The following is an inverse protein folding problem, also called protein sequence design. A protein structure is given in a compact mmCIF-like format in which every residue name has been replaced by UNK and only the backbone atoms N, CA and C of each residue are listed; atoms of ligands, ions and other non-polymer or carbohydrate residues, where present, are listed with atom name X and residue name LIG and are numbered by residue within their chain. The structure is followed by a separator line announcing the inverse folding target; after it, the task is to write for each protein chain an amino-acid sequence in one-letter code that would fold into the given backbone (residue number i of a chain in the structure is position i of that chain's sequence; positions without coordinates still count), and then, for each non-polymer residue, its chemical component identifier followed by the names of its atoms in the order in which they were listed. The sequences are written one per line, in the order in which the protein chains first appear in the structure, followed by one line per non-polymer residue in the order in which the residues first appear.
data_IF_109973350835
#
_entry.id   IF_109973350835
#
_cell.length_a   1.000
_cell.length_b   1.000
_cell.length_c   1.000
_cell.angle_alpha   90.00
_cell.angle_beta   90.00
_cell.angle_gamma   90.00
#
_symmetry.space_group_name_H-M   'P 1'
#
loop_
_entity.id
_entity.type
_entity.pdbx_description
1 polymer ?
#
# COMPACT_ATOMS: atom_id res chain seq x y z
N UNK A 1 0.07 12.89 -10.36
CA UNK A 1 0.41 13.74 -11.48
C UNK A 1 0.31 12.87 -12.52
N UNK A 2 0.61 12.48 -13.52
CA UNK A 2 0.48 12.31 -14.91
C UNK A 2 -0.71 11.85 -14.99
N UNK A 3 -1.77 10.97 -13.95
CA UNK A 3 -3.32 10.89 -14.00
C UNK A 3 -3.90 11.89 -14.12
N UNK A 4 -3.42 13.37 -13.50
CA UNK A 4 -4.86 14.30 -12.93
C UNK A 4 -3.94 15.35 -14.45
N UNK A 5 -2.67 15.24 -14.78
CA UNK A 5 -2.46 16.09 -15.79
C UNK A 5 -3.02 15.48 -17.20
N UNK A 6 -3.99 14.24 -17.41
CA UNK A 6 -4.28 13.57 -18.68
C UNK A 6 -3.58 12.56 -19.24
N UNK A 7 -2.15 12.65 -18.91
CA UNK A 7 -0.72 11.85 -19.84
C UNK A 7 -1.09 10.51 -19.42
N UNK A 8 -2.33 9.91 -18.84
CA UNK A 8 -2.34 8.57 -18.19
C UNK A 8 -1.55 7.18 -18.83
N UNK A 9 -1.61 7.84 -20.70
CA UNK A 9 -1.13 7.00 -21.65
C UNK A 9 0.47 6.77 -21.32
N UNK A 10 0.90 7.70 -21.11
CA UNK A 10 2.14 7.78 -20.77
C UNK A 10 3.00 7.23 -19.74
N UNK A 11 2.03 6.79 -18.76
CA UNK A 11 2.45 6.11 -17.60
C UNK A 11 2.14 4.45 -17.70
N UNK A 12 1.68 4.32 -19.18
CA UNK A 12 1.88 2.41 -19.49
C UNK A 12 3.24 2.21 -20.34
N UNK A 13 4.16 3.11 -20.73
CA UNK A 13 4.82 2.97 -21.73
C UNK A 13 6.22 1.86 -20.86
N UNK A 14 6.62 1.48 -21.98
CA UNK A 14 7.68 0.68 -21.28
C UNK A 14 9.07 1.28 -21.10
N UNK A 15 9.03 1.45 -19.58
CA UNK A 15 10.70 2.27 -19.11
C UNK A 15 9.99 3.61 -18.65
N UNK A 16 9.18 3.98 -18.71
CA UNK A 16 8.42 5.29 -17.84
C UNK A 16 8.75 5.62 -16.48
N UNK A 17 8.42 4.04 -15.60
CA UNK A 17 8.64 3.72 -14.29
C UNK A 17 10.33 4.19 -13.95
N UNK A 18 10.98 3.41 -15.12
CA UNK A 18 12.68 2.99 -14.76
C UNK A 18 13.17 4.82 -14.88
N UNK A 19 13.28 5.39 -15.91
CA UNK A 19 12.75 6.78 -16.50
C UNK A 19 13.10 7.86 -15.26
N UNK A 20 11.50 7.87 -14.64
CA UNK A 20 11.64 8.59 -13.33
C UNK A 20 12.53 8.21 -12.37
N UNK A 21 12.80 6.90 -11.95
CA UNK A 21 13.13 6.62 -10.61
C UNK A 21 15.09 6.72 -10.93
N UNK A 22 15.45 7.01 -12.43
CA UNK A 22 16.89 7.32 -12.84
C UNK A 22 17.20 8.65 -12.91
N UNK A 23 15.77 9.04 -12.65
CA UNK A 23 16.21 10.76 -13.01
C UNK A 23 16.65 11.88 -11.88
N UNK A 24 17.72 12.65 -11.89
CA UNK A 24 18.29 12.92 -10.86
C UNK A 24 18.28 14.03 -9.76
N UNK A 25 16.87 14.15 -10.43
CA UNK A 25 15.88 15.43 -9.60
C UNK A 25 14.18 14.90 -9.32
N UNK A 26 13.44 14.51 -10.56
CA UNK A 26 12.31 14.44 -10.04
C UNK A 26 12.36 13.24 -8.98
N UNK A 27 12.79 12.14 -8.38
CA UNK A 27 12.50 11.96 -7.39
C UNK A 27 13.09 12.20 -5.93
N UNK A 28 14.20 12.92 -5.94
CA UNK A 28 14.63 13.78 -5.00
C UNK A 28 13.15 15.17 -4.39
N UNK A 29 12.84 15.63 -5.44
CA UNK A 29 11.80 16.54 -5.44
C UNK A 29 10.47 16.13 -4.87
N UNK A 30 9.92 15.02 -4.99
CA UNK A 30 8.88 14.25 -5.01
C UNK A 30 8.81 13.69 -3.47
N UNK A 31 10.48 12.94 -3.23
CA UNK A 31 10.51 12.46 -2.03
C UNK A 31 10.89 13.80 -0.74
N UNK A 32 11.39 14.40 -1.01
CA UNK A 32 11.31 15.66 -0.01
C UNK A 32 10.14 16.58 0.22
N UNK A 33 8.84 16.82 -0.99
CA UNK A 33 8.02 16.92 -0.75
C UNK A 33 7.07 15.72 0.43
N UNK A 34 7.28 14.59 -0.38
CA UNK A 34 6.44 13.61 0.82
C UNK A 34 7.01 13.44 2.68
N UNK A 35 8.30 13.95 2.50
CA UNK A 35 8.61 13.87 3.36
C UNK A 35 8.38 15.26 4.58
N UNK A 36 8.42 16.47 3.86
CA UNK A 36 7.78 17.42 4.29
C UNK A 36 6.52 17.35 4.70
N UNK A 37 5.27 17.15 4.33
CA UNK A 37 4.17 16.52 4.58
C UNK A 37 4.43 15.49 5.67
N UNK A 38 5.23 14.68 5.67
CA UNK A 38 5.06 13.51 7.11
C UNK A 38 5.65 13.96 8.09
N UNK A 39 6.54 15.14 8.11
CA UNK A 39 7.30 15.75 9.27
C UNK A 39 6.39 16.62 9.71
N UNK A 40 5.29 17.39 9.06
CA UNK A 40 4.66 18.45 9.10
C UNK A 40 3.53 17.84 10.42
N UNK A 41 3.15 16.79 9.82
CA UNK A 41 1.88 15.88 10.54
C UNK A 41 2.58 15.63 11.47
N UNK A 42 4.10 14.86 11.78
CA UNK A 42 4.27 14.16 13.28
C UNK A 42 4.98 15.54 14.02
N UNK A 43 5.26 16.74 13.91
CA UNK A 43 5.44 17.63 14.20
C UNK A 43 4.26 17.80 14.73
N UNK A 44 3.30 18.15 14.64
CA UNK A 44 1.87 18.74 15.37
C UNK A 44 1.41 17.55 16.61
N UNK A 45 2.28 16.31 16.73
CA UNK A 45 1.56 15.54 17.81
C UNK A 45 1.18 14.20 17.43
N UNK A 46 0.84 13.84 18.16
CA UNK A 46 0.18 12.27 18.14
C UNK A 46 -1.44 12.90 18.10
N UNK A 47 -1.88 13.37 19.09
CA UNK A 47 -3.67 14.03 19.07
C UNK A 47 -3.90 15.15 18.05
N UNK A 48 -2.91 15.95 17.59
CA UNK A 48 -3.24 17.07 16.64
C UNK A 48 -2.76 16.53 15.45
N UNK A 49 -1.63 15.91 15.07
CA UNK A 49 -1.39 15.53 13.87
C UNK A 49 -2.33 13.93 13.63
N UNK A 50 -1.32 12.87 13.87
CA UNK A 50 -1.30 11.75 13.39
C UNK A 50 -3.24 11.17 13.67
N UNK A 51 -3.14 11.52 14.85
CA UNK A 51 -4.85 10.91 14.88
C UNK A 51 -5.63 11.38 14.29
N UNK A 52 -5.92 12.76 14.13
CA UNK A 52 -6.50 13.50 13.31
C UNK A 52 -6.26 13.19 12.01
N UNK A 53 -5.00 13.00 11.33
CA UNK A 53 -4.98 12.59 9.97
C UNK A 53 -5.17 11.35 9.67
N UNK A 54 -4.78 10.27 10.50
CA UNK A 54 -5.41 8.49 10.30
C UNK A 54 -7.03 8.52 10.66
N UNK A 55 -7.82 9.17 11.45
CA UNK A 55 -9.17 9.25 11.17
C UNK A 55 -9.65 9.85 10.26
N UNK A 56 -9.00 10.43 9.20
CA UNK A 56 -10.08 10.36 8.15
C UNK A 56 -9.33 9.78 6.75
N UNK A 57 -8.05 9.69 6.69
CA UNK A 57 -7.43 9.07 5.74
C UNK A 57 -7.67 7.54 5.88
N UNK A 58 -8.23 6.59 6.64
CA UNK A 58 -8.23 5.44 6.98
C UNK A 58 -9.65 5.00 6.65
N UNK A 59 -10.49 5.69 7.08
CA UNK A 59 -11.92 5.60 6.41
C UNK A 59 -12.10 5.53 4.59
N UNK A 60 -11.31 6.75 4.45
CA UNK A 60 -11.25 6.96 2.87
C UNK A 60 -10.43 5.97 2.33
N UNK A 61 -9.57 5.59 2.90
CA UNK A 61 -8.90 4.40 2.00
C UNK A 61 -9.35 3.07 1.82
N UNK A 62 -10.29 2.55 3.09
CA UNK A 62 -10.96 1.58 2.86
C UNK A 62 -11.88 1.75 1.68
N UNK A 63 -12.67 2.97 2.08
CA UNK A 63 -13.82 2.75 0.66
C UNK A 63 -13.31 2.92 -0.31
N UNK A 64 -11.82 3.75 -0.56
CA UNK A 64 -11.57 3.76 -2.55
C UNK A 64 -10.84 2.16 -2.12
N UNK A 65 -10.24 1.46 -1.52
CA UNK A 65 -10.30 -0.01 -2.15
C UNK A 65 -11.33 -0.89 -1.91
N UNK A 66 -12.44 -1.07 -1.39
CA UNK A 66 -13.38 -1.46 -1.64
C UNK A 66 -14.43 -1.22 -3.32
N UNK A 67 -14.26 -0.16 -3.34
CA UNK A 67 -14.79 0.51 -4.33
C UNK A 67 -14.04 0.08 -5.66
N UNK A 68 -12.51 0.44 -5.62
CA UNK A 68 -11.79 -0.34 -6.77
C UNK A 68 -11.86 -2.45 -6.75
N UNK A 69 -11.75 -2.82 -5.78
CA UNK A 69 -11.90 -4.23 -5.61
C UNK A 69 -13.52 -4.73 -6.28
N UNK A 70 -14.42 -4.09 -6.28
CA UNK A 70 -15.46 -4.05 -6.77
C UNK A 70 -15.66 -3.93 -7.92
N UNK A 71 -14.79 -2.75 -8.54
CA UNK A 71 -14.94 -2.69 -10.17
C UNK A 71 -14.02 -3.44 -10.68
N UNK A 72 -12.68 -3.84 -9.76
CA UNK A 72 -11.75 -4.77 -10.92
C UNK A 72 -12.90 -6.41 -11.19
N UNK A 73 -13.78 -6.72 -10.23
CA UNK A 73 -15.00 -7.76 -10.09
C UNK A 73 -15.22 -7.84 -11.38
N UNK A 74 -15.87 -6.56 -11.85
CA UNK A 74 -16.78 -6.39 -12.89
C UNK A 74 -15.73 -6.19 -14.49
N UNK A 75 -14.43 -6.41 -14.83
CA UNK A 75 -13.57 -6.30 -15.31
C UNK A 75 -14.05 -7.79 -16.40
N UNK A 76 -14.03 -7.67 -17.49
CA UNK A 76 -14.13 -8.25 -18.70
C UNK A 76 -13.00 -7.74 -20.24
N UNK A 77 -12.01 -8.61 -20.90
CA UNK A 77 -11.69 -8.63 -21.25
C UNK A 77 -11.34 -9.59 -22.07
N UNK A 78 -11.33 -9.51 -23.47
CA UNK A 78 -10.90 -10.63 -24.24
C UNK A 78 -9.06 -10.75 -24.59
N UNK A 79 -8.75 -11.77 -24.62
CA UNK A 79 -7.20 -12.02 -24.85
C UNK A 79 -6.42 -11.84 -26.41
N UNK A 80 -5.71 -11.80 -26.70
CA UNK A 80 -5.32 -12.08 -27.91
C UNK A 80 -5.12 -13.31 -28.67
N UNK A 81 -5.54 -14.33 -27.89
CA UNK A 81 -6.25 -16.03 -28.35
C UNK A 81 -7.81 -16.24 -28.63
N UNK A 82 -8.66 -14.86 -28.03
CA UNK A 82 -10.10 -14.97 -28.23
C UNK A 82 -10.88 -15.61 -26.85
N UNK A 83 -10.23 -15.41 -26.16
CA UNK A 83 -10.70 -16.12 -25.04
C UNK A 83 -10.56 -14.91 -23.79
N UNK A 84 -12.02 -14.86 -23.65
CA UNK A 84 -12.36 -13.85 -22.62
C UNK A 84 -11.86 -14.37 -20.86
N UNK A 85 -11.41 -13.26 -20.59
CA UNK A 85 -10.94 -13.06 -18.98
C UNK A 85 -11.85 -12.11 -18.25
N UNK A 86 -12.22 -12.98 -16.93
CA UNK A 86 -13.28 -12.18 -16.13
C UNK A 86 -12.51 -11.84 -15.03
N UNK A 87 -12.88 -10.69 -14.22
CA UNK A 87 -12.56 -10.47 -12.90
C UNK A 87 -12.39 -11.50 -11.73
N UNK A 88 -13.88 -12.12 -11.86
CA UNK A 88 -14.40 -13.08 -10.61
C UNK A 88 -13.28 -14.61 -11.02
N UNK A 89 -13.09 -14.86 -12.36
CA UNK A 89 -11.69 -15.48 -12.61
C UNK A 89 -10.50 -15.70 -11.54
N UNK A 90 -10.20 -14.06 -12.16
CA UNK A 90 -9.06 -13.81 -11.09
C UNK A 90 -9.05 -13.67 -9.40
N UNK A 91 -10.51 -13.67 -9.17
CA UNK A 91 -10.75 -13.48 -7.95
C UNK A 91 -10.61 -15.45 -7.60
N UNK A 92 -11.51 -15.98 -8.17
CA UNK A 92 -11.61 -17.05 -7.97
C UNK A 92 -9.90 -17.88 -7.80
N UNK A 93 -8.98 -17.10 -9.03
CA UNK A 93 -7.23 -17.75 -8.95
C UNK A 93 -6.52 -17.48 -7.82
N UNK A 94 -7.31 -16.24 -7.06
CA UNK A 94 -6.36 -15.48 -5.73
C UNK A 94 -6.60 -16.32 -4.49
N UNK A 95 -8.03 -16.70 -4.19
CA UNK A 95 -8.64 -17.46 -3.77
C UNK A 95 -8.54 -19.32 -3.44
N UNK A 96 -8.09 -19.34 -4.52
CA UNK A 96 -7.80 -21.26 -4.77
C UNK A 96 -6.34 -21.44 -4.77
N UNK A 97 -6.18 -22.22 -3.42
CA UNK A 97 -4.71 -22.58 -2.90
C UNK A 97 -4.34 -23.27 -3.91
N UNK A 98 -3.04 -23.41 -4.77
CA UNK A 98 -2.59 -23.81 -5.60
C UNK A 98 -1.57 -24.95 -4.79
N UNK A 99 -1.93 -26.35 -4.61
CA UNK A 99 -1.31 -27.29 -4.04
C UNK A 99 -0.20 -28.28 -4.71
N UNK A 100 -0.16 -27.80 -6.16
CA UNK A 100 0.81 -29.29 -7.28
C UNK A 100 2.02 -28.56 -7.04
N UNK A 101 2.47 -29.64 -6.72
CA UNK A 101 4.04 -29.41 -6.61
C UNK A 101 4.46 -28.94 -5.31
N UNK A 102 3.83 -28.75 -3.90
CA UNK A 102 4.09 -28.57 -2.86
C UNK A 102 4.72 -29.75 -1.72
N UNK A 103 6.18 -29.46 -1.70
CA UNK A 103 7.51 -30.20 -0.89
C UNK A 103 6.87 -29.53 0.80
N UNK A 104 7.40 -30.31 1.05
CA UNK A 104 7.95 -29.82 3.00
C UNK A 104 8.44 -28.89 3.14
N UNK A 105 9.69 -28.63 2.23
CA UNK A 105 10.53 -27.92 1.98
C UNK A 105 10.03 -26.10 1.66
N UNK A 106 9.50 -26.17 0.48
CA UNK A 106 8.49 -25.53 -0.20
C UNK A 106 7.60 -24.85 0.73
N UNK A 107 6.49 -25.45 1.69
CA UNK A 107 6.05 -25.21 2.85
C UNK A 107 6.35 -24.59 3.82
N UNK A 108 7.29 -24.75 4.41
CA UNK A 108 8.36 -23.82 5.54
C UNK A 108 8.66 -22.78 4.79
N UNK A 109 9.26 -22.77 3.34
CA UNK A 109 9.49 -21.50 2.99
C UNK A 109 8.20 -20.69 2.71
N UNK A 110 7.03 -21.25 1.96
CA UNK A 110 5.91 -20.21 2.29
C UNK A 110 5.42 -19.58 3.51
N UNK A 111 5.40 -20.79 4.86
CA UNK A 111 5.48 -20.23 5.93
C UNK A 111 6.27 -18.96 6.65
N UNK A 112 7.44 -19.13 6.11
CA UNK A 112 8.59 -18.31 7.08
C UNK A 112 8.20 -16.82 6.14
N UNK A 113 8.11 -17.07 4.39
CA UNK A 113 7.75 -15.78 3.91
C UNK A 113 6.37 -15.28 4.53
N UNK A 114 5.41 -15.60 4.80
CA UNK A 114 4.32 -15.20 5.26
C UNK A 114 4.17 -14.52 6.50
N UNK A 115 5.41 -15.26 7.63
CA UNK A 115 5.64 -14.59 9.00
C UNK A 115 6.22 -13.35 8.65
N UNK A 116 7.61 -13.75 7.55
CA UNK A 116 8.09 -12.44 7.57
C UNK A 116 7.13 -11.48 6.98
N UNK A 117 6.25 -11.57 6.17
CA UNK A 117 5.18 -10.17 6.16
C UNK A 117 4.27 -10.03 6.93
N UNK A 118 4.24 -10.67 7.83
CA UNK A 118 3.06 -10.09 8.87
C UNK A 118 3.90 -9.72 9.67
N UNK A 119 5.53 -9.72 10.40
CA UNK A 119 6.11 -8.94 10.99
C UNK A 119 6.06 -7.66 10.28
N UNK A 120 6.28 -7.39 9.13
CA UNK A 120 6.52 -6.04 8.23
C UNK A 120 5.06 -5.21 8.61
N UNK A 121 4.19 -6.02 8.15
CA UNK A 121 2.76 -5.43 7.63
C UNK A 121 2.00 -5.19 9.02
N UNK A 122 2.23 -5.76 10.52
CA UNK A 122 1.70 -5.57 11.58
C UNK A 122 2.78 -4.33 12.23
N UNK A 123 4.16 -3.97 11.52
CA UNK A 123 5.04 -3.48 12.25
C UNK A 123 5.69 -3.70 13.44
N UNK A 124 5.86 -4.84 13.75
CA UNK A 124 6.70 -5.16 15.29
C UNK A 124 7.67 -4.91 14.72
N UNK A 125 8.60 -5.31 14.14
CA UNK A 125 9.76 -5.48 13.31
C UNK A 125 10.61 -4.02 13.40
N UNK A 126 9.79 -2.97 13.43
CA UNK A 126 10.70 -1.17 13.41
C UNK A 126 10.23 -0.70 14.63
N UNK A 127 9.79 -1.37 16.01
CA UNK A 127 9.73 -1.29 17.05
C UNK A 127 7.81 0.33 16.93
N UNK A 128 7.31 0.11 15.56
CA UNK A 128 5.96 1.22 15.89
C UNK A 128 5.20 0.77 16.82
N UNK A 129 4.80 -0.81 17.00
CA UNK A 129 4.01 -1.33 17.94
C UNK A 129 4.25 -0.64 19.20
N UNK A 130 6.30 -0.83 19.64
CA UNK A 130 6.03 -0.79 21.22
C UNK A 130 5.93 1.01 21.27
N UNK A 131 5.99 1.70 20.43
CA UNK A 131 5.99 3.49 20.54
C UNK A 131 4.56 3.92 20.60
N UNK A 132 3.84 3.05 19.99
CA UNK A 132 2.52 3.03 19.66
C UNK A 132 1.50 2.87 21.55
N UNK A 133 1.95 1.54 22.22
CA UNK A 133 1.83 1.29 22.57
C UNK A 133 1.82 1.99 24.33
N UNK A 134 3.21 2.50 24.25
CA UNK A 134 3.26 3.58 25.45
C UNK A 134 2.90 4.38 25.51
N UNK A 135 1.97 4.93 24.44
CA UNK A 135 0.60 5.92 24.06
C UNK A 135 -0.68 5.88 24.84
N UNK A 136 -0.85 4.40 24.46
CA UNK A 136 -1.89 3.41 25.14
C UNK A 136 -2.30 3.97 26.36
N UNK A 137 -3.42 4.70 27.20
CA UNK A 137 -4.37 4.82 27.81
C UNK A 137 -4.46 3.68 28.89
N UNK A 138 -4.44 3.77 30.67
CA UNK A 138 -4.64 2.79 31.13
C UNK A 138 -5.62 1.23 31.04
N UNK A 139 -6.73 2.51 30.74
CA UNK A 139 -8.55 2.14 30.74
C UNK A 139 -8.39 1.69 29.34
N UNK A 140 -7.61 1.33 28.34
CA UNK A 140 -8.06 0.50 27.02
C UNK A 140 -7.45 -0.88 27.53
N UNK A 141 -8.43 -1.67 26.93
CA UNK A 141 -8.30 -3.12 26.69
C UNK A 141 -7.48 -3.60 25.78
N UNK A 142 -6.19 -3.48 26.27
CA UNK A 142 -5.32 -4.16 25.14
C UNK A 142 -5.52 -5.79 24.00
N UNK A 143 -6.37 -5.84 24.48
CA UNK A 143 -6.48 -7.57 24.15
C UNK A 143 -7.69 -6.96 22.87
N UNK A 144 -8.41 -5.95 22.79
CA UNK A 144 -9.39 -6.07 22.16
C UNK A 144 -8.57 -5.12 21.06
N UNK A 145 -7.84 -4.43 21.27
CA UNK A 145 -7.07 -3.35 20.60
C UNK A 145 -6.43 -4.48 19.43
N UNK A 146 -5.38 -5.41 20.26
CA UNK A 146 -5.01 -6.45 19.65
C UNK A 146 -6.09 -7.39 18.26
N UNK A 147 -6.90 -7.50 19.04
CA UNK A 147 -7.57 -8.27 17.97
C UNK A 147 -8.45 -7.36 17.05
N UNK A 148 -8.66 -6.19 16.79
CA UNK A 148 -9.00 -5.41 16.11
C UNK A 148 -8.08 -5.33 15.11
N UNK A 149 -7.15 -4.71 15.47
CA UNK A 149 -6.01 -5.04 14.46
C UNK A 149 -5.58 -5.52 13.78
N UNK A 150 -5.49 -7.13 14.18
CA UNK A 150 -5.73 -8.39 13.11
C UNK A 150 -6.48 -8.42 12.64
N UNK A 151 -7.48 -8.17 13.00
CA UNK A 151 -9.12 -8.57 12.01
C UNK A 151 -8.99 -7.54 10.98
N UNK A 152 -8.58 -5.97 10.78
CA UNK A 152 -8.17 -5.28 9.94
C UNK A 152 -6.72 -5.43 9.25
N UNK A 153 -5.91 -5.40 9.81
CA UNK A 153 -4.84 -5.94 8.59
C UNK A 153 -5.47 -6.84 8.01
N UNK A 154 -5.71 -8.25 8.14
CA UNK A 154 -5.93 -9.17 7.54
C UNK A 154 -6.91 -9.08 6.72
N UNK A 155 -8.09 -8.09 6.89
CA UNK A 155 -9.31 -7.55 5.87
C UNK A 155 -8.64 -6.89 5.06
N UNK A 156 -8.30 -5.82 5.03
CA UNK A 156 -7.91 -4.87 4.52
C UNK A 156 -6.67 -5.53 3.07
N UNK A 157 -5.67 -6.10 3.80
CA UNK A 157 -4.68 -7.33 2.74
C UNK A 157 -5.48 -8.09 2.20
N UNK A 158 -6.43 -8.58 2.20
CA UNK A 158 -7.76 -9.53 1.48
C UNK A 158 -7.90 -8.37 0.11
N UNK A 159 -9.02 -7.60 0.90
CA UNK A 159 -9.39 -6.87 -0.24
C UNK A 159 -8.46 -6.12 -1.05
N UNK A 160 -6.94 -5.67 -0.51
CA UNK A 160 -6.15 -5.02 -1.50
C UNK A 160 -5.65 -6.00 -2.64
N UNK A 161 -5.67 -7.37 -2.28
CA UNK A 161 -5.28 -8.89 -3.02
C UNK A 161 -6.47 -8.81 -4.28
N UNK A 162 -7.81 -8.60 -3.81
CA UNK A 162 -9.00 -8.72 -4.09
C UNK A 162 -9.09 -7.61 -5.43
N UNK A 163 -8.45 -6.16 -5.25
CA UNK A 163 -8.60 -4.50 -5.79
C UNK A 163 -7.30 -5.50 -7.26
N UNK A 164 -6.26 -5.71 -6.95
CA UNK A 164 -5.07 -5.95 -7.73
C UNK A 164 -5.42 -7.34 -8.81
N UNK A 165 -5.14 -8.09 -7.60
CA UNK A 165 -5.27 -9.40 -8.53
C UNK A 165 -6.35 -10.08 -9.50
N UNK A 166 -7.11 -9.92 -9.89
CA UNK A 166 -8.04 -9.95 -10.47
C UNK A 166 -8.30 -9.10 -11.92
N UNK A 167 -7.96 -7.93 -11.69
CA UNK A 167 -7.48 -6.68 -11.97
C UNK A 167 -6.77 -7.10 -13.36
N UNK A 168 -5.08 -7.61 -12.84
CA UNK A 168 -3.44 -8.14 -13.57
C UNK A 168 -4.40 -9.40 -14.05
N UNK A 169 -4.99 -10.12 -13.53
CA UNK A 169 -5.38 -11.16 -14.28
C UNK A 169 -6.17 -11.08 -15.81
N UNK A 170 -7.00 -10.41 -15.27
CA UNK A 170 -8.18 -9.79 -16.78
C UNK A 170 -7.04 -9.55 -18.23
N UNK A 171 -5.75 -8.29 -17.56
CA UNK A 171 -5.90 -7.98 -18.64
C UNK A 171 -4.02 -8.32 -19.13
N UNK A 172 -3.65 -8.82 -18.17
CA UNK A 172 -2.30 -9.67 -18.38
C UNK A 172 -1.87 -11.14 -18.22
N UNK A 173 -3.07 -11.61 -17.98
CA UNK A 173 -2.97 -13.23 -16.89
C UNK A 173 -2.10 -13.61 -15.90
N UNK A 174 -1.78 -14.65 -16.10
CA UNK A 174 -0.45 -14.90 -14.81
C UNK A 174 1.12 -14.63 -14.87
N UNK A 175 1.02 -14.53 -16.13
CA UNK A 175 2.33 -13.85 -16.59
C UNK A 175 2.37 -12.36 -16.11
N UNK A 176 1.48 -11.81 -16.32
CA UNK A 176 1.82 -10.31 -15.16
C UNK A 176 1.84 -10.08 -13.94
N UNK A 177 1.34 -11.10 -13.36
CA UNK A 177 1.63 -11.08 -11.91
C UNK A 177 2.78 -11.29 -11.40
N UNK A 178 4.11 -10.61 -12.10
CA UNK A 178 5.49 -10.46 -11.70
C UNK A 178 5.37 -9.86 -10.40
N UNK A 179 6.48 -9.82 -8.97
CA UNK A 179 6.23 -9.76 -8.03
C UNK A 179 6.97 -8.32 -7.62
N UNK A 180 6.85 -7.84 -6.40
CA UNK A 180 7.66 -6.39 -6.47
C UNK A 180 6.94 -5.03 -7.05
N UNK A 181 7.64 -4.20 -7.15
CA UNK A 181 7.16 -2.83 -7.43
C UNK A 181 6.51 -2.67 -8.75
N UNK A 182 7.44 -3.57 -9.71
CA UNK A 182 6.67 -3.85 -10.88
C UNK A 182 5.37 -4.26 -11.13
N UNK A 183 4.60 -4.43 -10.34
CA UNK A 183 2.99 -4.96 -10.44
C UNK A 183 2.83 -3.84 -10.12
N UNK A 184 2.67 -2.65 -9.41
CA UNK A 184 2.14 -1.59 -9.10
C UNK A 184 2.29 -0.56 -9.89
N UNK A 185 3.95 -0.52 -10.06
CA UNK A 185 4.18 0.87 -11.16
C UNK A 185 4.79 0.70 -12.73
N UNK A 186 4.38 -0.77 -13.40
CA UNK A 186 4.25 -1.39 -14.56
C UNK A 186 2.96 -2.12 -14.66
N UNK A 187 2.30 -3.01 -14.21
CA UNK A 187 1.80 -3.64 -14.86
C UNK A 187 0.02 -3.03 -14.48
N UNK A 188 0.17 -2.56 -13.44
CA UNK A 188 -1.68 -1.68 -13.33
C UNK A 188 -1.62 -0.30 -14.33
N UNK A 189 -0.79 0.75 -14.31
CA UNK A 189 -1.01 1.43 -15.36
C UNK A 189 -0.53 0.61 -17.08
N UNK A 190 -0.27 -0.16 -17.73
CA UNK A 190 -1.23 -0.99 -18.17
C UNK A 190 -2.30 -1.28 -18.52
N UNK A 191 -2.79 -1.94 -17.38
CA UNK A 191 -4.42 -2.37 -16.77
C UNK A 191 -5.15 -0.80 -17.43
N UNK A 192 -4.94 -0.40 -16.42
CA UNK A 192 -5.69 1.25 -16.39
C UNK A 192 -5.48 1.59 -18.00
N UNK A 193 -4.49 1.70 -18.52
CA UNK A 193 -4.52 2.28 -20.25
C UNK A 193 -5.58 1.34 -20.84
N UNK A 194 -5.54 -0.03 -20.90
CA UNK A 194 -6.56 -0.71 -21.08
C UNK A 194 -8.03 -0.65 -21.23
N UNK A 195 -8.30 -0.55 -19.79
CA UNK A 195 -9.44 -0.07 -19.82
C UNK A 195 -9.57 1.11 -20.49
N UNK A 196 -9.31 2.34 -20.90
CA UNK A 196 -9.65 3.03 -21.40
C UNK A 196 -10.15 4.51 -20.57
N UNK A 197 -11.40 5.10 -20.96
CA UNK A 197 -11.62 6.45 -20.06
C UNK A 197 -11.45 6.69 -18.82
N UNK A 198 -12.67 5.21 -18.61
CA UNK A 198 -12.39 4.35 -17.06
C UNK A 198 -11.12 4.35 -16.36
N UNK A 199 -10.35 3.76 -17.24
CA UNK A 199 -9.27 3.33 -16.63
C UNK A 199 -8.30 4.56 -16.13
N UNK A 200 -8.68 5.71 -16.32
CA UNK A 200 -7.66 6.84 -15.90
C UNK A 200 -8.47 7.21 -14.37
N UNK A 201 -9.55 7.10 -14.89
CA UNK A 201 -10.66 7.31 -13.40
C UNK A 201 -10.11 6.30 -12.12
N UNK A 202 -9.85 5.18 -12.34
CA UNK A 202 -9.45 4.39 -11.75
C UNK A 202 -7.96 4.28 -10.78
N UNK A 203 -6.99 4.51 -11.90
CA UNK A 203 -6.13 5.10 -11.71
C UNK A 203 -5.95 6.26 -11.04
N UNK A 204 -6.65 7.36 -11.54
CA UNK A 204 -6.55 8.23 -10.15
C UNK A 204 -6.92 7.85 -8.71
N UNK A 205 -7.87 7.22 -8.53
CA UNK A 205 -8.43 6.48 -7.31
C UNK A 205 -7.73 5.54 -6.62
N UNK A 206 -6.81 4.51 -7.60
CA UNK A 206 -5.68 3.48 -7.37
C UNK A 206 -4.52 4.64 -6.46
N UNK A 207 -3.70 5.25 -7.37
CA UNK A 207 -2.78 6.12 -6.90
C UNK A 207 -2.83 6.85 -5.93
N UNK A 208 -4.35 7.67 -5.55
CA UNK A 208 -4.66 8.03 -4.08
C UNK A 208 -4.54 7.20 -2.95
N UNK A 209 -5.14 6.45 -3.55
CA UNK A 209 -4.94 5.23 -2.25
C UNK A 209 -3.84 4.54 -1.52
N UNK A 210 -2.97 4.55 -2.74
CA UNK A 210 -1.45 4.23 -2.32
C UNK A 210 -0.67 5.52 -1.81
N UNK A 211 -0.85 6.83 -1.92
CA UNK A 211 -0.49 7.52 -1.14
C UNK A 211 -0.59 8.08 0.13
N UNK A 212 -2.10 7.56 0.39
CA UNK A 212 -3.11 7.71 1.54
C UNK A 212 -2.05 6.10 2.49
N UNK A 213 -1.84 5.25 1.77
CA UNK A 213 -1.59 3.96 2.34
C UNK A 213 -0.08 4.60 3.05
N UNK A 214 0.77 4.90 2.16
CA UNK A 214 2.44 5.39 2.03
C UNK A 214 2.86 6.16 2.93
N UNK A 215 1.77 7.52 3.16
CA UNK A 215 1.85 7.91 4.42
C UNK A 215 1.33 7.97 5.47
N UNK A 216 0.62 7.23 5.68
CA UNK A 216 0.00 6.67 7.07
C UNK A 216 1.17 5.59 7.86
N UNK A 217 2.29 4.94 6.83
CA UNK A 217 3.09 3.77 7.20
C UNK A 217 4.76 5.16 7.52
N UNK A 218 4.44 5.94 6.55
CA UNK A 218 5.47 6.54 6.93
C UNK A 218 5.69 7.59 7.84
N UNK A 219 4.41 8.16 8.16
CA UNK A 219 3.92 8.57 9.57
C UNK A 219 4.24 7.81 10.85
N UNK A 220 3.89 6.45 11.03
CA UNK A 220 3.88 5.88 11.79
C UNK A 220 6.11 5.42 12.37
N UNK A 221 6.86 5.28 10.87
CA UNK A 221 7.97 4.71 11.06
C UNK A 221 8.72 6.16 11.75
N UNK A 222 7.97 7.76 11.33
CA UNK A 222 8.91 8.99 11.89
C UNK A 222 8.50 9.10 12.90
N UNK A 223 7.27 8.88 13.52
CA UNK A 223 6.84 9.21 14.96
C UNK A 223 7.80 8.16 15.93
N UNK A 224 8.27 6.73 15.76
CA UNK A 224 8.91 6.04 16.22
C UNK A 224 10.36 5.97 16.76
N UNK A 225 10.92 6.81 15.24
CA UNK A 225 11.98 7.34 15.10
C UNK A 225 12.23 8.58 15.91
N UNK A 226 11.20 9.12 16.18
CA UNK A 226 11.19 10.46 16.56
C UNK A 226 11.01 10.47 17.86
N UNK A 227 10.08 8.96 18.79
CA UNK A 227 9.58 9.12 19.99
C UNK A 227 11.18 8.54 20.65
N UNK A 228 11.84 7.79 19.86
CA UNK A 228 13.02 6.99 20.69
C UNK A 228 14.43 8.19 20.80
N UNK A 229 14.53 8.97 19.60
CA UNK A 229 15.54 9.99 19.65
C UNK A 229 15.02 11.08 20.90
N UNK A 230 13.80 11.46 21.03
CA UNK A 230 13.30 12.21 22.14
C UNK A 230 13.57 11.92 23.86
N UNK A 231 13.51 10.19 23.85
CA UNK A 231 14.02 9.71 25.02
C UNK A 231 15.73 9.88 25.28
N UNK A 232 16.12 9.37 24.60
CA UNK A 232 17.78 9.36 24.08
C UNK A 232 18.66 10.80 24.43
N UNK A 233 18.13 11.73 23.40
CA UNK A 233 18.69 13.01 23.38
C UNK A 233 17.88 14.03 24.31
N UNK A 234 17.17 13.63 25.10
CA UNK A 234 16.53 14.62 26.03
C UNK A 234 16.02 15.84 25.30
N UNK A 235 15.39 15.47 23.74
CA UNK A 235 15.01 16.75 23.47
C UNK A 235 13.56 17.15 22.91
N UNK A 236 13.04 18.02 22.92
CA UNK A 236 11.69 18.15 22.42
C UNK A 236 11.32 18.11 21.03
N UNK A 237 10.12 17.65 20.93
CA UNK A 237 9.29 16.38 19.24
C UNK A 237 9.57 17.71 18.73
N UNK A 238 9.66 19.08 18.25
CA UNK A 238 9.90 19.61 17.30
C UNK A 238 11.06 19.79 16.85
N UNK A 239 11.94 19.84 17.97
CA UNK A 239 13.29 20.16 17.61
C UNK A 239 13.77 18.73 16.92
N UNK A 240 12.99 17.86 17.23
CA UNK A 240 13.41 16.26 17.01
C UNK A 240 13.30 15.91 15.59
N UNK A 241 12.14 16.05 15.38
CA UNK A 241 11.15 16.10 13.81
C UNK A 241 11.65 17.16 12.71
N UNK A 242 12.20 18.00 13.26
CA UNK A 242 13.44 18.65 12.13
C UNK A 242 14.53 18.92 11.80
N UNK A 243 15.37 17.86 12.94
CA UNK A 243 16.44 17.37 12.55
C UNK A 243 16.39 15.97 11.78
N UNK A 244 15.22 15.11 12.11
CA UNK A 244 14.90 13.70 11.22
C UNK A 244 14.66 14.13 9.80
N UNK A 245 13.96 14.96 9.65
CA UNK A 245 13.00 15.03 8.21
C UNK A 245 13.90 15.94 7.45
#
# INVERSE_FOLDING_TARGET
VVYLTGQSAAAAEDGYFISFITSPVSPVVFALLFMGVTAFIVYNGVEGGIERVSRYMMPILLVLVVVIAGYALTLRHEDASGQMRTGMEGLRYYLTPHMEGLTVSRFLQILLDAMSQLFFSLSVSMGIMITYGSYVKPDVDLNKAVNQIEIFDTGVALLAGAMIIPAVYVFSGTEGMSAGPSLMFVSLPKVFAAMGKAGTFVGILFFVTAIFATLTSCISVLESITANCMEIFHSGRKKTVLVLA
#
